data_IF_002386507693
#
_entry.id   IF_002386507693
#
_cell.length_a   1.000
_cell.length_b   1.000
_cell.length_c   1.000
_cell.angle_alpha   90.00
_cell.angle_beta   90.00
_cell.angle_gamma   90.00
#
_symmetry.space_group_name_H-M   'P 1'
#
loop_
_entity.id
_entity.type
_entity.pdbx_description
1 polymer ?
#
# COMPACT_ATOMS: atom_id res chain seq x y z
N UNK A 1 -21.37 32.92 7.27
CA UNK A 1 -21.07 31.92 6.58
C UNK A 1 -21.00 32.01 5.19
N UNK A 2 -19.84 30.92 4.86
CA UNK A 2 -19.59 30.92 2.70
C UNK A 2 -20.95 29.85 2.82
N UNK A 3 -21.47 29.81 1.77
CA UNK A 3 -22.65 28.86 1.44
C UNK A 3 -21.55 28.16 0.81
N UNK A 4 -21.92 26.40 1.07
CA UNK A 4 -21.26 25.42 0.72
C UNK A 4 -22.01 24.14 -0.29
N UNK A 5 -21.47 23.46 -0.91
CA UNK A 5 -22.27 22.54 -1.84
C UNK A 5 -20.91 21.90 -1.97
N UNK A 6 -21.46 20.47 -1.54
CA UNK A 6 -20.60 19.08 -2.59
C UNK A 6 -21.04 18.67 -3.42
N UNK A 7 -20.46 18.51 -4.56
CA UNK A 7 -20.69 18.08 -5.51
C UNK A 7 -20.23 16.71 -5.54
N UNK A 8 -20.77 15.61 -6.13
CA UNK A 8 -20.30 14.41 -6.60
C UNK A 8 -20.25 13.34 -7.92
N UNK A 9 -19.08 13.75 -8.70
CA UNK A 9 -19.55 13.29 -10.02
C UNK A 9 -19.35 12.11 -9.91
N UNK A 10 -20.09 12.01 -10.71
CA UNK A 10 -20.39 9.89 -11.06
C UNK A 10 -20.69 9.63 -12.71
N UNK A 11 -19.82 8.78 -13.04
CA UNK A 11 -20.41 8.57 -14.36
C UNK A 11 -20.44 7.28 -14.49
N UNK A 12 -21.63 6.56 -15.62
CA UNK A 12 -21.34 4.92 -15.80
C UNK A 12 -20.54 4.60 -16.44
N UNK A 13 -19.92 5.22 -17.47
CA UNK A 13 -19.17 4.81 -18.31
C UNK A 13 -17.45 4.86 -17.53
N UNK A 14 -16.93 3.48 -16.93
CA UNK A 14 -15.74 3.74 -16.49
C UNK A 14 -14.92 2.42 -17.23
N UNK A 15 -14.03 2.76 -17.76
CA UNK A 15 -13.15 1.84 -18.47
C UNK A 15 -12.39 0.23 -17.64
N UNK A 16 -12.25 0.79 -16.65
CA UNK A 16 -11.66 -0.10 -15.25
C UNK A 16 -12.51 -1.28 -15.07
N UNK A 17 -14.04 -0.28 -14.52
CA UNK A 17 -15.05 -0.81 -13.80
C UNK A 17 -16.50 -0.14 -14.21
N UNK A 18 -17.02 -0.77 -15.48
CA UNK A 18 -18.55 -0.42 -15.57
C UNK A 18 -19.45 -0.15 -14.28
N UNK A 19 -20.39 1.00 -14.60
CA UNK A 19 -21.22 1.22 -13.57
C UNK A 19 -21.12 1.01 -11.99
N UNK A 20 -19.55 0.93 -11.76
CA UNK A 20 -18.78 1.68 -10.72
C UNK A 20 -19.95 2.15 -9.43
N UNK A 21 -20.31 3.59 -9.90
CA UNK A 21 -21.30 4.04 -8.69
C UNK A 21 -22.30 3.48 -8.22
N UNK A 22 -22.84 2.44 -8.98
CA UNK A 22 -24.02 1.55 -8.76
C UNK A 22 -23.73 0.20 -8.55
N UNK A 23 -22.26 0.13 -7.87
CA UNK A 23 -21.65 -1.18 -7.39
C UNK A 23 -22.55 -1.32 -6.16
N UNK A 24 -22.40 -2.57 -5.63
CA UNK A 24 -23.47 -2.76 -4.18
C UNK A 24 -22.21 -3.14 -3.07
N UNK A 25 -22.74 -2.25 -2.29
CA UNK A 25 -21.86 -2.35 -1.06
C UNK A 25 -22.83 -2.65 0.54
N UNK A 26 -22.66 -4.02 0.71
CA UNK A 26 -23.67 -4.12 1.77
C UNK A 26 -25.10 -3.97 1.53
N UNK A 27 -25.79 -4.09 0.51
CA UNK A 27 -27.12 -3.91 0.28
C UNK A 27 -27.17 -2.57 -0.08
N UNK A 28 -26.95 -1.53 -0.38
CA UNK A 28 -26.74 -0.16 -0.84
C UNK A 28 -25.69 -0.12 -2.00
N UNK A 29 -26.04 1.39 -3.32
CA UNK A 29 -25.05 1.30 -4.01
C UNK A 29 -23.83 2.20 -3.57
N UNK A 30 -22.57 2.01 -4.04
CA UNK A 30 -21.59 2.87 -3.53
C UNK A 30 -21.58 4.35 -3.98
N UNK A 31 -22.53 5.00 -4.62
CA UNK A 31 -22.77 6.28 -4.55
C UNK A 31 -23.61 6.81 -3.35
N UNK A 32 -24.31 5.85 -2.63
CA UNK A 32 -25.38 6.30 -1.79
C UNK A 32 -24.40 6.19 -0.56
N UNK A 33 -23.01 5.58 -0.12
CA UNK A 33 -22.72 5.77 0.65
C UNK A 33 -21.58 6.55 0.88
N UNK A 34 -21.14 7.06 -0.49
CA UNK A 34 -20.57 8.48 -0.62
C UNK A 34 -21.70 9.81 -0.42
N UNK A 35 -22.84 9.39 -0.98
CA UNK A 35 -23.80 10.81 -0.96
C UNK A 35 -24.39 10.54 0.70
N UNK A 36 -24.26 9.92 1.53
CA UNK A 36 -25.27 9.52 2.86
C UNK A 36 -23.75 10.33 4.11
N UNK A 37 -22.93 10.21 3.24
CA UNK A 37 -21.48 10.33 4.57
C UNK A 37 -21.05 12.14 4.19
N UNK A 38 -21.19 12.96 3.09
CA UNK A 38 -21.36 14.16 2.35
C UNK A 38 -22.49 14.74 3.31
N UNK A 39 -23.72 14.17 3.28
CA UNK A 39 -24.63 14.38 3.40
C UNK A 39 -24.91 14.57 5.33
N UNK A 40 -24.07 14.32 5.84
CA UNK A 40 -23.85 14.41 7.48
C UNK A 40 -23.29 15.35 7.90
N UNK A 41 -22.43 16.30 6.64
CA UNK A 41 -22.03 17.12 6.87
C UNK A 41 -22.89 18.79 6.96
N UNK A 42 -23.04 19.27 7.66
CA UNK A 42 -23.59 20.25 8.66
C UNK A 42 -23.41 21.40 7.87
N UNK A 43 -24.52 22.21 7.36
CA UNK A 43 -24.48 23.78 6.52
C UNK A 43 -24.04 23.41 5.54
N UNK A 44 -23.59 21.79 4.52
CA UNK A 44 -23.33 21.89 2.94
C UNK A 44 -24.46 21.62 2.10
N UNK A 45 -25.04 21.57 1.31
CA UNK A 45 -26.06 21.27 -0.10
C UNK A 45 -24.79 20.45 -0.48
N UNK A 46 -25.88 18.87 -0.84
CA UNK A 46 -25.25 17.72 -1.26
C UNK A 46 -25.66 17.44 -2.46
N UNK A 47 -25.16 17.56 -3.78
CA UNK A 47 -25.57 17.19 -5.33
C UNK A 47 -24.71 15.97 -6.03
N UNK A 48 -25.33 15.24 -6.29
CA UNK A 48 -24.93 14.08 -7.58
C UNK A 48 -24.87 14.40 -8.86
N UNK A 49 -24.00 14.89 -9.32
CA UNK A 49 -23.18 15.18 -10.86
C UNK A 49 -23.22 14.14 -11.81
N UNK A 50 -24.29 13.80 -12.46
CA UNK A 50 -24.13 12.69 -13.88
C UNK A 50 -24.49 12.82 -14.97
N UNK A 51 -23.94 11.76 -15.79
CA UNK A 51 -24.24 11.66 -17.36
C UNK A 51 -25.18 10.58 -17.22
N UNK A 52 -25.70 10.11 -16.91
CA UNK A 52 -26.50 8.79 -16.79
C UNK A 52 -27.56 8.78 -15.89
N UNK A 53 -29.01 8.53 -16.82
CA UNK A 53 -30.27 8.49 -16.41
C UNK A 53 -30.23 7.10 -15.29
N UNK A 54 -29.59 6.17 -15.15
CA UNK A 54 -29.72 4.98 -14.54
C UNK A 54 -29.15 5.56 -12.75
N UNK A 55 -27.79 6.23 -13.24
CA UNK A 55 -27.30 6.93 -11.70
C UNK A 55 -28.33 7.80 -11.32
N UNK A 56 -28.90 8.82 -12.07
CA UNK A 56 -29.53 9.88 -11.43
C UNK A 56 -31.16 8.85 -11.12
N UNK A 57 -31.87 8.20 -11.17
CA UNK A 57 -32.67 7.11 -11.07
C UNK A 57 -32.43 6.66 -9.15
N UNK A 58 -31.32 6.02 -9.28
CA UNK A 58 -31.04 5.43 -8.07
C UNK A 58 -30.56 6.50 -6.76
N UNK A 59 -29.73 7.69 -7.88
CA UNK A 59 -29.87 8.63 -6.59
C UNK A 59 -31.37 9.33 -5.87
N UNK A 60 -32.44 9.52 -6.82
CA UNK A 60 -33.38 9.93 -6.65
C UNK A 60 -34.15 8.92 -5.26
N UNK A 61 -33.99 7.65 -5.92
CA UNK A 61 -34.63 6.22 -5.07
C UNK A 61 -34.30 7.03 -4.10
N UNK A 62 -33.12 6.92 -3.40
CA UNK A 62 -32.81 7.10 -1.87
C UNK A 62 -33.23 8.41 -1.57
N UNK A 63 -33.85 9.10 -1.60
CA UNK A 63 -34.10 10.73 -1.46
C UNK A 63 -32.63 11.46 -1.43
N UNK A 64 -31.91 11.11 -2.51
CA UNK A 64 -30.48 12.08 -2.79
C UNK A 64 -31.34 13.36 -3.57
N UNK A 65 -30.30 14.07 -4.20
CA UNK A 65 -30.24 15.62 -5.24
C UNK A 65 -29.33 15.06 -5.84
N UNK A 66 -29.89 14.77 -7.36
CA UNK A 66 -29.08 14.39 -8.43
C UNK A 66 -29.10 15.60 -9.46
N UNK A 67 -28.17 15.96 -10.48
CA UNK A 67 -28.18 16.79 -11.47
C UNK A 67 -27.80 15.98 -12.68
N UNK A 68 -28.28 16.61 -14.13
CA UNK A 68 -27.47 15.87 -15.36
C UNK A 68 -26.94 16.79 -15.70
N UNK A 69 -26.01 16.19 -16.27
CA UNK A 69 -24.91 16.98 -16.96
C UNK A 69 -24.15 16.71 -17.96
N UNK A 70 -23.69 17.03 -18.96
CA UNK A 70 -23.04 17.05 -20.56
C UNK A 70 -22.47 15.43 -20.12
N UNK A 71 -22.37 14.89 -20.74
CA UNK A 71 -21.31 13.11 -20.98
C UNK A 71 -20.13 13.68 -21.85
N UNK A 72 -19.70 15.04 -21.96
CA UNK A 72 -18.64 15.67 -23.60
C UNK A 72 -17.76 15.87 -22.05
N UNK A 73 -17.87 16.18 -20.75
CA UNK A 73 -16.96 16.81 -19.76
C UNK A 73 -15.85 15.91 -20.25
N UNK A 74 -13.99 16.19 -19.84
CA UNK A 74 -12.98 15.50 -19.70
C UNK A 74 -12.85 14.94 -18.79
N UNK A 75 -13.14 15.93 -17.39
CA UNK A 75 -12.56 15.61 -16.10
C UNK A 75 -14.10 15.96 -15.22
N UNK A 76 -13.70 15.91 -13.78
CA UNK A 76 -14.67 15.76 -12.66
C UNK A 76 -14.95 17.83 -12.34
N UNK A 77 -14.07 17.88 -12.67
CA UNK A 77 -14.09 19.08 -12.51
C UNK A 77 -14.61 20.06 -13.49
N UNK A 78 -14.80 19.88 -14.65
CA UNK A 78 -15.29 20.58 -15.83
C UNK A 78 -17.18 20.47 -15.23
N UNK A 79 -17.21 18.98 -15.05
CA UNK A 79 -18.41 18.84 -14.52
C UNK A 79 -19.05 19.43 -13.25
N UNK A 80 -18.32 19.95 -12.19
CA UNK A 80 -18.58 20.93 -11.55
C UNK A 80 -18.53 22.37 -12.09
N UNK A 81 -18.23 23.17 -13.27
CA UNK A 81 -18.17 24.23 -13.26
C UNK A 81 -19.84 24.28 -14.25
N UNK A 82 -20.04 22.93 -14.69
CA UNK A 82 -21.43 23.00 -15.09
C UNK A 82 -22.55 22.96 -14.14
N UNK A 83 -22.22 22.35 -13.01
CA UNK A 83 -22.95 22.66 -11.41
C UNK A 83 -23.25 23.83 -11.28
N UNK A 84 -22.26 24.50 -11.45
CA UNK A 84 -22.47 25.88 -11.08
C UNK A 84 -23.16 26.55 -11.27
N UNK A 85 -23.73 26.50 -11.85
CA UNK A 85 -24.93 27.14 -13.32
C UNK A 85 -26.38 27.01 -12.53
N UNK A 86 -26.50 25.54 -11.79
CA UNK A 86 -27.49 25.25 -11.40
C UNK A 86 -27.64 25.14 -9.97
N UNK A 87 -26.60 25.27 -9.23
CA UNK A 87 -26.27 25.18 -7.93
C UNK A 87 -25.55 26.23 -7.06
N UNK A 88 -25.94 27.58 -6.99
CA UNK A 88 -25.30 28.19 -6.40
C UNK A 88 -24.49 28.49 -4.72
N UNK A 89 -23.27 28.51 -4.80
CA UNK A 89 -22.44 28.28 -3.46
C UNK A 89 -21.52 29.04 -3.71
N UNK A 90 -20.63 30.07 -2.63
CA UNK A 90 -19.54 30.50 -2.05
C UNK A 90 -18.37 29.26 -2.55
N UNK A 91 -18.40 28.17 -1.66
CA UNK A 91 -17.29 27.23 -1.90
C UNK A 91 -18.23 25.61 -2.49
N UNK A 92 -17.18 24.92 -3.29
CA UNK A 92 -17.77 23.85 -3.82
C UNK A 92 -16.63 22.80 -3.30
N UNK A 93 -17.08 21.86 -2.98
CA UNK A 93 -16.49 20.67 -2.64
C UNK A 93 -16.54 19.45 -3.72
N UNK A 94 -15.31 19.29 -4.37
CA UNK A 94 -15.49 18.17 -5.16
C UNK A 94 -14.93 16.91 -4.50
N UNK A 95 -16.34 16.30 -4.38
CA UNK A 95 -15.67 14.89 -3.79
C UNK A 95 -16.06 13.57 -4.50
N UNK A 96 -14.91 13.02 -5.02
CA UNK A 96 -15.19 11.83 -5.71
C UNK A 96 -16.14 10.51 -5.54
N UNK A 97 -17.33 10.30 -6.82
CA UNK A 97 -18.57 9.18 -6.67
C UNK A 97 -17.58 8.21 -6.19
N UNK A 98 -16.27 7.39 -5.65
CA UNK A 98 -15.70 6.40 -5.39
C UNK A 98 -15.07 6.23 -4.15
N UNK A 99 -15.22 7.15 -3.57
CA UNK A 99 -14.78 7.49 -2.23
C UNK A 99 -15.58 7.09 -1.08
N UNK A 100 -16.03 5.73 -1.06
CA UNK A 100 -17.12 5.31 -0.05
C UNK A 100 -16.77 5.24 1.51
N UNK A 101 -15.86 5.38 2.02
CA UNK A 101 -14.64 5.50 3.17
C UNK A 101 -14.32 7.20 3.34
N UNK A 102 -14.66 7.98 2.79
CA UNK A 102 -14.75 9.64 3.01
C UNK A 102 -14.94 9.64 4.54
N UNK A 103 -14.34 10.72 5.01
CA UNK A 103 -14.83 10.66 6.44
C UNK A 103 -15.91 12.28 6.35
N UNK A 104 -16.61 12.24 6.73
CA UNK A 104 -16.91 13.48 7.21
C UNK A 104 -16.45 14.76 8.07
N UNK A 105 -15.60 13.97 8.72
CA UNK A 105 -14.47 15.17 9.48
C UNK A 105 -13.51 15.45 8.71
N UNK A 106 -12.98 15.04 7.49
CA UNK A 106 -12.12 15.44 6.53
C UNK A 106 -12.34 16.87 5.46
N UNK A 107 -13.86 16.48 5.72
CA UNK A 107 -14.53 17.82 4.67
C UNK A 107 -14.96 19.22 5.76
N UNK A 108 -15.38 18.45 6.87
CA UNK A 108 -15.25 19.29 7.93
C UNK A 108 -14.61 20.10 8.11
N UNK A 109 -12.96 19.22 7.88
CA UNK A 109 -11.94 20.09 8.28
C UNK A 109 -11.59 21.19 7.41
N UNK A 110 -11.59 20.18 6.11
CA UNK A 110 -11.35 21.61 4.40
C UNK A 110 -12.41 22.91 4.84
N UNK A 111 -13.73 22.51 4.86
CA UNK A 111 -14.69 23.50 4.88
C UNK A 111 -14.52 24.72 5.95
N UNK A 112 -13.66 24.20 6.82
CA UNK A 112 -13.33 25.22 8.08
C UNK A 112 -11.94 25.89 7.67
N UNK A 113 -11.35 25.21 7.03
CA UNK A 113 -9.98 25.83 6.82
C UNK A 113 -9.90 26.95 5.92
N UNK A 114 -10.74 26.55 4.74
CA UNK A 114 -11.07 27.50 3.70
C UNK A 114 -12.15 28.54 4.61
N UNK A 115 -13.01 28.47 5.44
CA UNK A 115 -13.36 29.70 5.95
C UNK A 115 -12.68 30.62 6.87
N UNK A 116 -11.69 29.86 7.28
CA UNK A 116 -10.73 30.40 8.19
C UNK A 116 -10.24 31.54 7.54
N UNK A 117 -9.47 31.35 6.48
CA UNK A 117 -8.43 32.01 5.87
C UNK A 117 -9.42 32.22 4.14
N UNK A 118 -9.58 33.57 3.72
CA UNK A 118 -10.40 33.57 2.61
C UNK A 118 -9.31 33.67 1.33
N UNK A 119 -7.78 34.08 1.55
CA UNK A 119 -7.33 34.22 0.42
C UNK A 119 -6.45 32.85 -0.21
N UNK A 120 -6.88 31.46 1.07
CA UNK A 120 -7.10 30.44 0.19
C UNK A 120 -8.00 30.12 -0.43
N UNK A 121 -7.80 30.43 -1.71
CA UNK A 121 -8.38 29.84 -2.97
C UNK A 121 -8.97 28.49 -3.65
N UNK A 122 -8.38 27.11 -3.72
CA UNK A 122 -8.15 25.66 -3.49
C UNK A 122 -7.39 25.14 -2.33
N UNK A 123 -8.29 24.26 -1.87
CA UNK A 123 -8.12 23.30 -0.77
C UNK A 123 -7.71 21.97 -0.98
N UNK A 124 -7.01 21.16 -1.03
CA UNK A 124 -7.13 19.95 -0.65
C UNK A 124 -6.51 19.15 -0.07
N UNK A 125 -6.56 17.42 0.47
CA UNK A 125 -5.95 16.64 1.80
C UNK A 125 -5.09 15.99 1.10
N UNK A 126 -4.18 15.71 2.24
CA UNK A 126 -3.51 14.46 2.13
C UNK A 126 -2.86 13.87 3.61
N UNK A 127 -2.27 12.71 3.45
CA UNK A 127 -1.83 11.89 4.59
C UNK A 127 -0.83 11.19 4.66
N UNK A 128 0.05 11.03 5.79
CA UNK A 128 1.47 10.69 5.76
C UNK A 128 1.36 8.80 5.17
N UNK A 129 2.25 8.47 4.55
CA UNK A 129 2.92 7.03 4.12
C UNK A 129 4.32 7.24 4.27
N UNK A 130 4.28 5.39 3.99
CA UNK A 130 5.52 5.03 3.83
C UNK A 130 6.28 5.35 2.83
N UNK A 131 7.93 5.07 2.71
CA UNK A 131 8.69 5.19 2.12
C UNK A 131 8.07 3.93 0.22
N UNK A 132 7.82 2.87 1.32
CA UNK A 132 7.37 1.60 0.12
C UNK A 132 6.10 2.07 -0.69
N UNK A 133 5.00 2.73 0.09
CA UNK A 133 3.65 3.05 -0.51
C UNK A 133 3.91 4.23 -1.18
N UNK A 134 4.65 5.03 -0.91
CA UNK A 134 5.18 5.87 -2.41
C UNK A 134 5.73 5.82 -3.31
N UNK A 135 6.20 4.47 -3.62
CA UNK A 135 6.80 4.05 -4.47
C UNK A 135 5.46 3.55 -5.94
N UNK A 136 4.28 3.39 -5.06
CA UNK A 136 3.23 3.21 -6.22
C UNK A 136 2.97 4.62 -7.10
N UNK A 137 3.21 3.92 -8.72
CA UNK A 137 2.81 5.86 -9.42
C UNK A 137 1.10 6.00 -9.24
N UNK A 138 0.33 5.09 -8.68
CA UNK A 138 -1.17 4.94 -8.66
C UNK A 138 -1.31 5.80 -7.39
N UNK A 139 -0.40 5.70 -6.33
CA UNK A 139 -0.37 6.61 -4.90
C UNK A 139 0.14 8.36 -5.47
N UNK A 140 -0.82 9.31 -5.79
CA UNK A 140 -0.27 10.84 -5.83
C UNK A 140 0.30 11.17 -4.42
N UNK A 141 1.73 11.90 -4.85
CA UNK A 141 2.63 12.25 -3.48
C UNK A 141 2.30 14.21 -4.05
N UNK A 142 2.08 14.44 -2.91
CA UNK A 142 2.73 16.07 -2.43
C UNK A 142 3.13 16.54 -1.73
N UNK A 143 4.56 17.51 -2.29
CA UNK A 143 5.21 17.88 -1.61
C UNK A 143 4.06 19.75 -1.40
N UNK A 144 4.72 20.25 -0.21
CA UNK A 144 3.88 21.38 0.77
C UNK A 144 4.92 22.22 1.05
N UNK A 145 4.99 23.43 1.37
CA UNK A 145 5.79 24.36 1.93
C UNK A 145 5.26 24.33 3.63
N UNK A 146 6.09 25.31 4.31
CA UNK A 146 5.55 25.03 6.00
C UNK A 146 4.22 25.64 5.93
N UNK A 147 3.73 26.42 5.31
CA UNK A 147 2.55 27.18 5.27
C UNK A 147 1.40 26.41 4.75
N UNK A 148 1.71 24.79 4.48
CA UNK A 148 0.31 23.99 3.93
C UNK A 148 0.25 24.37 1.84
N UNK A 149 1.11 25.41 1.45
CA UNK A 149 0.74 25.81 0.21
C UNK A 149 1.21 24.20 -0.67
N UNK A 150 0.68 23.61 -2.02
CA UNK A 150 1.56 22.76 -2.42
C UNK A 150 2.37 23.08 -3.17
N UNK A 151 3.43 22.48 -3.14
CA UNK A 151 4.69 22.62 -4.50
C UNK A 151 4.57 22.02 -5.44
N UNK A 152 4.45 20.69 -5.33
CA UNK A 152 4.11 20.15 -6.77
C UNK A 152 3.07 18.66 -6.00
N UNK A 153 2.88 18.06 -7.43
CA UNK A 153 1.93 16.49 -7.18
C UNK A 153 2.79 15.61 -8.08
N UNK A 154 2.90 14.70 -7.90
CA UNK A 154 3.56 13.41 -8.86
C UNK A 154 3.06 12.15 -8.29
N UNK A 155 3.14 11.34 -9.45
CA UNK A 155 3.16 9.76 -9.13
C UNK A 155 4.28 9.62 -9.00
N UNK A 156 5.50 10.04 -9.12
CA UNK A 156 7.07 9.94 -8.52
C UNK A 156 6.97 9.81 -7.25
N UNK A 157 8.03 8.92 -6.47
CA UNK A 157 8.16 9.18 -5.11
C UNK A 157 8.78 10.75 -4.87
N UNK A 158 8.16 11.67 -4.14
CA UNK A 158 8.46 13.23 -4.01
C UNK A 158 8.28 13.39 -2.66
N UNK A 159 9.56 14.42 -1.64
CA UNK A 159 10.72 14.88 -2.15
C UNK A 159 11.08 13.44 -2.62
N UNK A 160 12.44 13.65 -3.02
CA UNK A 160 13.88 13.24 -2.92
C UNK A 160 14.57 12.88 -2.45
N UNK A 161 14.87 11.56 -1.35
CA UNK A 161 15.79 11.46 -0.38
C UNK A 161 17.09 11.08 -1.14
N UNK A 162 18.19 11.88 -0.98
CA UNK A 162 19.58 12.04 -1.31
C UNK A 162 20.43 10.98 -0.28
N UNK A 163 19.81 11.60 0.86
CA UNK A 163 21.02 10.89 2.25
C UNK A 163 19.72 10.08 3.00
N UNK A 164 19.96 8.89 2.94
CA UNK A 164 19.30 7.42 3.58
C UNK A 164 19.38 7.31 5.45
N UNK A 165 19.57 8.76 5.70
CA UNK A 165 19.73 8.84 7.26
C UNK A 165 18.51 9.74 7.37
N UNK A 166 17.99 10.54 6.42
CA UNK A 166 17.22 11.58 7.30
C UNK A 166 16.10 10.56 6.75
N UNK A 167 15.30 10.71 8.03
CA UNK A 167 13.18 10.39 7.88
C UNK A 167 12.92 11.30 8.01
N UNK A 168 12.36 10.86 6.79
CA UNK A 168 10.94 11.80 5.98
C UNK A 168 10.13 10.90 5.77
N UNK A 169 8.73 11.30 6.40
CA UNK A 169 7.42 10.76 5.42
C UNK A 169 7.07 11.48 4.16
N UNK A 170 6.65 10.91 3.72
CA UNK A 170 5.42 11.30 2.20
C UNK A 170 4.40 11.56 2.64
N UNK A 171 3.85 12.30 1.36
CA UNK A 171 2.78 12.69 1.96
C UNK A 171 1.67 12.12 0.83
N UNK A 172 0.43 11.56 0.78
CA UNK A 172 -0.13 10.51 -0.11
C UNK A 172 -1.43 12.15 -0.27
N UNK A 173 -1.70 12.50 -1.37
CA UNK A 173 -2.86 13.33 -1.82
C UNK A 173 -4.33 12.43 -1.36
N UNK A 174 -5.36 13.19 -1.19
CA UNK A 174 -6.31 12.63 -1.15
C UNK A 174 -7.12 13.90 -1.89
N UNK A 175 -7.70 12.83 -3.48
CA UNK A 175 -8.70 13.42 -4.17
C UNK A 175 -9.81 14.46 -4.01
N UNK A 176 -10.09 15.11 -3.02
CA UNK A 176 -10.90 15.70 -2.27
C UNK A 176 -10.24 17.38 -2.49
N UNK A 177 -11.12 18.40 -3.01
CA UNK A 177 -11.25 19.69 -3.40
C UNK A 177 -11.77 20.69 -3.01
N UNK A 178 -11.48 21.87 -2.55
CA UNK A 178 -12.69 22.67 -2.06
C UNK A 178 -12.50 23.91 -3.28
N UNK A 179 -13.21 24.31 -3.59
CA UNK A 179 -12.77 25.41 -4.71
C UNK A 179 -13.63 27.02 -4.40
N UNK A 180 -13.23 28.03 -4.01
CA UNK A 180 -14.17 29.19 -4.18
C UNK A 180 -14.48 29.52 -5.70
N UNK A 181 -15.63 29.96 -5.18
CA UNK A 181 -16.43 30.04 -7.07
C UNK A 181 -15.56 30.69 -7.88
N UNK A 182 -14.58 31.82 -7.54
CA UNK A 182 -14.18 32.64 -8.36
C UNK A 182 -13.34 31.72 -9.05
N UNK A 183 -12.75 30.25 -8.58
CA UNK A 183 -11.62 29.85 -9.33
C UNK A 183 -12.50 28.85 -10.52
N UNK A 184 -13.59 28.48 -9.63
CA UNK A 184 -14.56 27.76 -10.91
C UNK A 184 -14.53 28.48 -11.74
N UNK A 185 -15.09 29.47 -11.52
CA UNK A 185 -15.65 30.44 -12.64
C UNK A 185 -15.00 30.49 -13.87
N UNK A 186 -13.35 30.81 -13.80
CA UNK A 186 -12.03 30.57 -14.80
C UNK A 186 -11.51 29.19 -15.06
N UNK A 187 -11.76 28.65 -14.33
CA UNK A 187 -11.16 27.04 -14.48
C UNK A 187 -11.19 26.74 -15.82
N UNK A 188 -12.14 27.09 -16.64
CA UNK A 188 -12.18 26.48 -18.21
C UNK A 188 -11.74 27.40 -19.40
N UNK A 189 -11.16 28.18 -18.70
CA UNK A 189 -10.27 29.54 -19.59
C UNK A 189 -8.82 28.92 -19.38
N UNK A 190 -8.86 27.89 -18.21
CA UNK A 190 -6.96 27.75 -18.63
C UNK A 190 -6.76 26.82 -19.01
N UNK A 191 -5.64 27.29 -19.79
CA UNK A 191 -4.90 26.34 -21.06
C UNK A 191 -4.47 24.76 -20.07
N UNK A 192 -4.79 24.03 -20.89
CA UNK A 192 -4.21 22.21 -20.19
C UNK A 192 -2.74 23.02 -20.41
N UNK A 193 -1.94 22.22 -19.49
CA UNK A 193 -0.94 22.04 -18.50
C UNK A 193 0.16 21.20 -19.27
N UNK A 194 1.61 21.09 -19.68
CA UNK A 194 2.69 19.53 -19.76
C UNK A 194 2.49 18.85 -19.16
N UNK A 195 2.42 20.21 -18.01
CA UNK A 195 3.20 18.78 -16.58
C UNK A 195 1.90 18.13 -16.37
N UNK A 196 0.11 18.92 -16.20
CA UNK A 196 -0.86 18.15 -15.82
C UNK A 196 -0.84 16.79 -17.18
N UNK A 197 -0.38 16.93 -18.19
CA UNK A 197 -0.54 15.70 -19.49
C UNK A 197 0.61 14.93 -19.22
N UNK A 198 1.70 15.25 -18.81
CA UNK A 198 2.97 14.16 -17.94
C UNK A 198 2.60 13.50 -17.34
N UNK A 199 1.86 14.29 -16.34
CA UNK A 199 1.49 13.43 -14.60
C UNK A 199 0.21 12.34 -14.98
N UNK A 200 -0.73 12.98 -15.80
CA UNK A 200 -2.38 12.59 -15.78
C UNK A 200 -2.94 13.41 -14.40
N UNK A 201 -2.22 14.22 -13.93
CA UNK A 201 -2.82 14.95 -12.76
C UNK A 201 -3.52 16.59 -13.29
N UNK A 202 -5.07 16.74 -13.20
CA UNK A 202 -5.74 17.85 -13.35
C UNK A 202 -5.52 19.09 -12.31
N UNK A 203 -4.90 18.53 -11.00
CA UNK A 203 -4.82 19.99 -9.91
C UNK A 203 -3.03 20.62 -10.94
N UNK A 204 -2.62 20.20 -11.09
CA UNK A 204 -1.29 20.55 -11.68
C UNK A 204 -1.15 21.91 -13.06
N UNK A 205 -2.62 21.80 -13.61
CA UNK A 205 -3.06 23.03 -14.31
C UNK A 205 -3.52 24.26 -13.38
N UNK A 206 -4.01 24.02 -12.11
CA UNK A 206 -3.85 25.14 -11.41
C UNK A 206 -2.82 25.93 -11.10
N UNK A 207 -1.69 25.09 -10.44
CA UNK A 207 -0.58 25.41 -10.52
C UNK A 207 0.17 26.23 -11.42
N UNK A 208 0.52 25.67 -12.61
CA UNK A 208 1.00 26.01 -13.97
C UNK A 208 0.31 27.15 -14.21
N UNK A 209 -0.89 27.45 -13.69
CA UNK A 209 -1.48 29.02 -14.13
C UNK A 209 -1.55 30.11 -12.92
N UNK A 210 -0.39 29.49 -11.76
CA UNK A 210 -0.28 30.51 -10.91
C UNK A 210 -1.48 30.67 -9.67
N UNK A 211 -2.26 29.40 -9.08
CA UNK A 211 -3.30 29.19 -8.65
C UNK A 211 -2.82 28.52 -7.50
N UNK A 212 -2.40 29.12 -6.36
CA UNK A 212 -2.22 28.19 -5.19
C UNK A 212 -3.09 27.09 -4.57
N UNK A 213 -3.13 26.04 -4.10
CA UNK A 213 -2.93 25.09 -3.71
C UNK A 213 -2.48 24.87 -2.33
N UNK A 214 -3.69 25.09 -1.41
CA UNK A 214 -3.26 24.23 0.14
C UNK A 214 -3.90 22.89 0.41
N UNK A 215 -2.88 22.36 0.80
CA UNK A 215 -2.70 20.72 1.30
C UNK A 215 -3.22 20.73 2.76
N UNK A 216 -4.26 20.55 3.73
CA UNK A 216 -4.43 19.80 5.09
C UNK A 216 -4.31 18.39 5.20
N UNK A 217 -3.29 18.07 6.15
CA UNK A 217 -3.14 17.11 7.28
C UNK A 217 -4.58 16.69 7.39
N UNK A 218 -4.91 15.16 7.46
CA UNK A 218 -6.18 14.48 7.76
C UNK A 218 -5.41 12.76 8.23
N UNK A 219 -6.25 11.82 9.04
CA UNK A 219 -5.92 10.55 9.11
C UNK A 219 -6.19 10.03 7.72
N UNK A 220 -5.24 8.61 7.86
CA UNK A 220 -5.51 7.93 6.71
C UNK A 220 -6.67 7.36 6.21
N UNK A 221 -7.31 7.92 5.54
CA UNK A 221 -8.43 7.28 4.76
C UNK A 221 -8.19 5.82 4.29
N UNK A 222 -9.40 5.19 4.29
CA UNK A 222 -9.35 3.76 3.76
C UNK A 222 -9.40 4.16 1.48
N UNK A 223 -9.10 3.04 1.27
CA UNK A 223 -8.43 3.36 -0.27
C UNK A 223 -10.34 3.59 -0.71
N UNK A 224 -9.99 4.37 -2.38
CA UNK A 224 -10.86 4.48 -3.04
C UNK A 224 -11.12 3.30 -4.30
N UNK A 225 -12.33 3.16 -4.71
CA UNK A 225 -12.49 2.27 -5.56
C UNK A 225 -12.73 2.16 -6.62
N UNK A 226 -11.27 1.68 -7.69
CA UNK A 226 -11.21 2.03 -8.98
C UNK A 226 -11.29 0.85 -9.45
N UNK A 227 -11.16 -0.42 -9.15
CA UNK A 227 -11.21 -1.83 -9.77
C UNK A 227 -12.55 -2.37 -8.91
N UNK A 228 -12.71 -4.03 -9.02
CA UNK A 228 -13.52 -4.91 -7.89
C UNK A 228 -12.67 -4.97 -7.29
N UNK A 229 -11.66 -5.25 -6.77
CA UNK A 229 -11.00 -5.66 -5.93
C UNK A 229 -10.62 -4.79 -4.80
N UNK A 230 -10.59 -3.31 -5.56
CA UNK A 230 -11.01 -2.01 -4.36
C UNK A 230 -12.00 -2.52 -3.68
N UNK A 231 -13.23 -2.68 -4.53
CA UNK A 231 -14.49 -2.95 -3.87
C UNK A 231 -14.63 -3.59 -2.63
N UNK A 232 -13.78 -4.87 -3.32
CA UNK A 232 -14.22 -6.36 -2.03
C UNK A 232 -13.53 -5.60 -0.84
N UNK A 233 -12.16 -4.64 -1.06
CA UNK A 233 -11.43 -4.34 0.40
C UNK A 233 -12.22 -2.86 1.13
N UNK A 234 -12.94 -2.78 0.61
CA UNK A 234 -14.14 -1.26 1.22
C UNK A 234 -15.12 -2.34 1.57
N UNK A 235 -15.88 -3.29 0.81
CA UNK A 235 -16.67 -4.02 1.67
C UNK A 235 -16.08 -4.58 2.75
N UNK A 236 -15.05 -5.25 2.91
CA UNK A 236 -14.65 -5.46 4.04
C UNK A 236 -13.56 -4.78 5.09
N UNK A 237 -13.11 -3.60 4.85
CA UNK A 237 -13.30 -2.70 5.53
C UNK A 237 -14.77 -1.97 6.16
N UNK A 238 -15.69 -1.86 5.74
CA UNK A 238 -17.18 -1.60 6.31
C UNK A 238 -17.35 -2.93 7.42
N UNK A 239 -17.30 -3.84 6.52
CA UNK A 239 -17.73 -5.06 7.86
C UNK A 239 -16.93 -5.62 9.44
N UNK A 240 -16.07 -4.31 9.18
CA UNK A 240 -14.65 -4.60 10.10
C UNK A 240 -14.08 -5.79 10.55
N UNK A 241 -14.14 -6.49 8.81
CA UNK A 241 -13.38 -7.62 8.57
C UNK A 241 -11.87 -7.48 8.27
N UNK A 242 -10.55 -7.92 9.10
CA UNK A 242 -9.63 -7.63 8.60
C UNK A 242 -9.34 -7.99 7.25
N UNK A 243 -8.85 -6.81 6.79
CA UNK A 243 -8.22 -6.36 5.00
C UNK A 243 -7.49 -7.89 4.55
N UNK A 244 -7.73 -8.11 3.93
CA UNK A 244 -6.83 -9.18 3.59
C UNK A 244 -5.37 -8.84 3.27
N UNK A 245 -5.19 -6.93 2.69
CA UNK A 245 -3.97 -6.32 2.78
C UNK A 245 -3.71 -5.82 3.84
N UNK A 246 -4.59 -5.65 5.25
CA UNK A 246 -4.36 -5.74 6.15
C UNK A 246 -3.44 -6.65 7.09
N UNK A 247 -4.35 -7.68 6.59
CA UNK A 247 -3.06 -9.02 7.04
C UNK A 247 -1.81 -8.73 6.80
N UNK A 248 -1.00 -8.08 7.26
CA UNK A 248 0.85 -8.40 7.25
C UNK A 248 0.72 -9.30 6.12
N UNK A 249 1.55 -9.13 5.37
CA UNK A 249 2.38 -10.21 4.50
C UNK A 249 2.96 -11.64 5.25
N UNK A 250 3.43 -11.38 6.36
CA UNK A 250 3.97 -12.30 7.34
C UNK A 250 3.14 -12.75 8.78
N UNK A 251 1.94 -12.37 8.65
CA UNK A 251 1.05 -12.35 9.55
C UNK A 251 0.53 -14.14 10.10
N UNK A 252 0.66 -14.52 9.05
CA UNK A 252 -0.10 -16.15 9.03
C UNK A 252 1.34 -16.90 8.59
N UNK A 253 2.15 -16.33 8.50
CA UNK A 253 3.79 -17.52 7.79
C UNK A 253 3.73 -18.83 9.33
N UNK A 254 4.13 -20.16 9.05
CA UNK A 254 3.84 -21.29 9.38
C UNK A 254 4.60 -22.00 8.94
N UNK A 255 5.59 -20.98 7.68
CA UNK A 255 6.97 -22.22 7.29
C UNK A 255 7.49 -20.94 6.61
N UNK A 256 9.17 -21.21 6.89
CA UNK A 256 10.30 -20.04 6.26
C UNK A 256 11.05 -21.25 5.58
N UNK A 257 11.19 -21.05 4.06
CA UNK A 257 11.80 -22.13 3.40
C UNK A 257 13.23 -20.72 3.12
N UNK A 258 14.44 -21.19 3.18
CA UNK A 258 15.39 -20.44 3.05
C UNK A 258 16.91 -21.08 2.30
N UNK A 259 16.97 -20.49 1.13
CA UNK A 259 18.63 -21.26 0.54
C UNK A 259 19.05 -20.62 1.49
N UNK A 260 20.72 -21.09 1.37
CA UNK A 260 21.92 -21.26 1.93
C UNK A 260 22.82 -20.34 1.31
N UNK A 261 23.34 -20.73 0.11
CA UNK A 261 24.46 -19.41 -0.17
C UNK A 261 24.16 -18.16 -0.90
N UNK A 262 24.80 -17.11 -0.25
CA UNK A 262 23.79 -15.99 -0.29
C UNK A 262 22.83 -15.14 0.45
N UNK A 263 21.93 -16.51 1.55
CA UNK A 263 21.31 -15.95 2.02
C UNK A 263 21.89 -16.23 4.06
N UNK A 264 21.87 -17.42 4.39
CA UNK A 264 22.56 -18.07 5.45
C UNK A 264 24.16 -17.92 5.02
N UNK A 265 24.74 -17.69 4.26
CA UNK A 265 26.38 -17.38 4.06
C UNK A 265 26.50 -16.22 3.08
N UNK A 266 27.47 -15.65 3.10
CA UNK A 266 28.15 -14.69 2.37
C UNK A 266 28.46 -14.68 1.00
N UNK A 267 27.82 -15.96 0.70
CA UNK A 267 28.06 -16.70 -1.01
C UNK A 267 29.84 -17.01 -1.23
N UNK A 268 30.52 -16.72 0.10
CA UNK A 268 31.77 -17.48 -0.36
C UNK A 268 32.01 -18.73 -0.09
N UNK A 269 32.50 -19.07 -1.59
CA UNK A 269 33.29 -20.23 -1.22
C UNK A 269 34.76 -20.85 -0.98
N UNK A 270 34.74 -21.72 -0.21
CA UNK A 270 36.38 -21.61 0.69
C UNK A 270 36.66 -23.36 0.10
N UNK A 271 37.67 -23.49 -0.94
CA UNK A 271 38.09 -24.47 -1.56
C UNK A 271 39.13 -25.16 -1.18
N UNK A 272 39.11 -26.62 -0.91
CA UNK A 272 40.76 -27.01 -0.96
C UNK A 272 40.94 -28.27 -2.12
N UNK A 273 41.49 -29.12 -1.73
CA UNK A 273 41.76 -30.33 -3.58
C UNK A 273 40.61 -31.19 -3.35
N UNK A 274 40.46 -31.17 -2.17
CA UNK A 274 39.15 -32.14 -1.83
C UNK A 274 37.41 -31.55 -1.69
N UNK A 275 37.60 -30.24 -2.44
CA UNK A 275 36.14 -29.48 -2.88
C UNK A 275 35.93 -29.00 -2.01
N UNK A 276 34.54 -28.10 -1.83
CA UNK A 276 34.24 -26.98 -0.54
C UNK A 276 34.50 -27.66 0.57
N UNK A 277 35.78 -26.98 1.40
CA UNK A 277 35.67 -27.46 2.60
C UNK A 277 35.66 -26.85 4.28
N UNK A 278 35.15 -25.41 3.92
CA UNK A 278 34.38 -24.64 5.20
C UNK A 278 33.06 -23.66 4.59
N UNK A 279 32.47 -23.13 4.95
CA UNK A 279 30.92 -21.95 4.67
C UNK A 279 31.13 -21.65 6.19
N UNK A 280 31.12 -20.38 5.82
CA UNK A 280 30.58 -18.70 6.98
C UNK A 280 29.20 -18.98 7.04
N UNK A 281 28.70 -18.91 8.33
CA UNK A 281 27.16 -19.03 8.83
C UNK A 281 27.58 -17.40 9.88
N UNK A 282 26.28 -16.76 9.80
CA UNK A 282 25.86 -15.97 11.19
C UNK A 282 25.38 -16.19 11.84
N UNK A 283 26.16 -15.91 13.35
CA UNK A 283 25.30 -16.10 14.65
C UNK A 283 23.97 -16.05 14.90
N UNK A 284 23.47 -14.71 14.28
CA UNK A 284 21.94 -14.36 14.05
C UNK A 284 20.97 -14.70 13.64
N UNK A 285 21.38 -15.63 12.32
CA UNK A 285 20.37 -16.32 12.03
C UNK A 285 19.94 -17.39 12.26
N UNK A 286 21.16 -18.24 12.65
CA UNK A 286 20.98 -19.57 13.87
C UNK A 286 20.09 -19.18 15.09
N UNK A 287 20.13 -17.78 15.55
CA UNK A 287 19.25 -17.44 16.33
C UNK A 287 17.62 -16.89 16.33
N UNK A 288 17.91 -16.46 14.61
CA UNK A 288 16.49 -16.63 14.69
C UNK A 288 15.65 -17.83 13.91
N UNK A 289 16.25 -18.93 13.45
CA UNK A 289 16.11 -19.60 13.22
C UNK A 289 15.56 -20.68 14.37
N UNK A 290 16.17 -20.19 16.13
CA UNK A 290 15.45 -21.21 17.10
C UNK A 290 14.80 -19.92 17.17
N UNK A 291 13.98 -19.22 17.58
CA UNK A 291 13.12 -18.06 17.31
C UNK A 291 12.28 -18.35 16.81
N UNK A 292 12.20 -18.60 16.04
CA UNK A 292 10.92 -19.02 14.86
C UNK A 292 10.57 -20.57 15.13
N UNK A 293 11.50 -21.53 15.31
CA UNK A 293 11.11 -22.74 15.90
C UNK A 293 10.36 -22.44 17.09
N UNK A 294 10.89 -21.65 18.18
CA UNK A 294 9.90 -21.47 19.48
C UNK A 294 8.54 -20.91 19.57
N UNK A 295 8.33 -20.30 18.17
CA UNK A 295 7.02 -19.59 18.40
C UNK A 295 6.10 -20.42 17.28
N UNK A 296 6.68 -22.05 17.05
CA UNK A 296 5.83 -23.10 16.16
C UNK A 296 6.00 -23.00 14.74
N UNK A 297 6.91 -21.84 14.44
CA UNK A 297 6.87 -21.83 12.85
C UNK A 297 8.40 -22.32 12.28
N UNK A 298 8.25 -23.36 11.59
CA UNK A 298 8.66 -24.08 10.72
C UNK A 298 9.59 -23.56 10.28
N UNK A 299 11.21 -24.19 10.34
CA UNK A 299 12.15 -23.81 8.91
C UNK A 299 12.69 -25.11 8.16
N UNK A 300 12.77 -24.35 6.84
CA UNK A 300 13.54 -25.68 6.02
C UNK A 300 14.18 -24.83 5.33
N UNK A 301 15.18 -25.65 4.57
CA UNK A 301 16.20 -25.27 3.73
C UNK A 301 16.31 -26.14 2.34
N UNK A 302 16.37 -25.26 1.64
CA UNK A 302 16.45 -25.43 0.26
C UNK A 302 17.97 -24.81 -0.42
N UNK A 303 18.70 -25.77 -0.73
CA UNK A 303 20.12 -25.46 -1.31
C UNK A 303 20.14 -26.34 -2.90
N UNK A 304 21.07 -25.22 -3.95
CA UNK A 304 21.65 -26.13 -4.65
C UNK A 304 22.52 -26.73 -4.89
N UNK A 305 23.39 -26.49 -3.31
CA UNK A 305 24.54 -27.69 -3.13
C UNK A 305 24.29 -28.40 -1.86
N UNK A 306 24.79 -29.45 -2.29
CA UNK A 306 25.32 -30.37 -0.95
C UNK A 306 26.95 -30.79 -0.41
N UNK A 307 27.10 -30.27 0.86
CA UNK A 307 28.37 -30.53 1.60
C UNK A 307 27.96 -30.65 3.02
N UNK A 308 29.26 -31.24 3.60
CA UNK A 308 29.53 -31.69 4.66
C UNK A 308 29.36 -30.54 5.92
N UNK A 309 30.07 -29.10 5.39
CA UNK A 309 29.62 -28.11 6.68
C UNK A 309 28.37 -27.80 6.57
N UNK A 310 27.02 -27.52 5.79
CA UNK A 310 26.18 -27.47 5.10
C UNK A 310 25.32 -28.44 5.95
N UNK A 311 25.08 -29.90 5.87
CA UNK A 311 24.58 -30.58 6.40
C UNK A 311 24.30 -30.70 8.29
N UNK A 312 26.08 -30.34 8.73
CA UNK A 312 26.71 -30.10 10.35
C UNK A 312 25.60 -29.11 10.43
N UNK A 313 25.58 -28.13 10.06
CA UNK A 313 25.12 -26.94 10.78
C UNK A 313 23.33 -26.90 10.77
N UNK A 314 22.93 -27.16 9.49
CA UNK A 314 21.28 -27.66 9.65
C UNK A 314 20.88 -29.09 10.89
N UNK A 315 22.04 -29.96 10.91
CA UNK A 315 21.65 -30.26 12.52
C UNK A 315 22.10 -29.90 13.87
N UNK A 316 22.56 -28.73 13.22
CA UNK A 316 23.22 -28.21 15.21
C UNK A 316 21.99 -27.69 14.93
N UNK A 317 21.27 -26.54 13.79
CA UNK A 317 20.02 -25.83 14.47
C UNK A 317 18.60 -26.68 14.27
N UNK A 318 18.76 -28.02 14.39
CA UNK A 318 17.24 -28.60 14.74
C UNK A 318 16.68 -28.33 13.44
N UNK A 319 16.92 -28.16 11.87
CA UNK A 319 16.23 -28.17 11.28
C UNK A 319 15.89 -29.46 10.39
N UNK A 320 14.65 -29.77 10.28
CA UNK A 320 14.09 -31.55 10.23
C UNK A 320 14.01 -31.40 8.98
N UNK A 321 13.62 -30.27 8.06
CA UNK A 321 13.01 -30.26 6.75
C UNK A 321 14.02 -29.89 5.71
N UNK A 322 14.87 -30.70 4.57
CA UNK A 322 15.34 -29.79 3.83
C UNK A 322 15.81 -30.76 2.92
N UNK A 323 16.05 -30.12 1.55
CA UNK A 323 16.48 -30.48 0.36
C UNK A 323 17.69 -29.87 0.02
N UNK A 324 18.99 -30.82 -0.60
CA UNK A 324 20.43 -30.47 -0.65
C UNK A 324 20.98 -30.97 -2.07
N UNK A 325 21.75 -29.99 -2.96
CA UNK A 325 21.69 -30.85 -4.31
C UNK A 325 20.66 -30.26 -5.34
N UNK A 326 19.75 -29.10 -4.79
CA UNK A 326 18.44 -29.54 -5.82
C UNK A 326 18.61 -28.29 -6.84
N UNK A 327 18.31 -28.88 -8.18
CA UNK A 327 18.46 -27.74 -9.69
C UNK A 327 17.26 -27.28 -9.88
N UNK A 328 15.93 -28.20 -9.71
CA UNK A 328 14.73 -27.71 -9.57
C UNK A 328 13.77 -27.35 -8.40
N UNK A 329 14.20 -26.02 -7.96
CA UNK A 329 14.01 -25.32 -6.35
C UNK A 329 12.14 -24.79 -6.72
N UNK A 330 11.24 -25.25 -7.92
CA UNK A 330 10.28 -25.36 -8.01
C UNK A 330 9.31 -26.28 -6.94
N UNK A 331 9.88 -27.39 -7.86
CA UNK A 331 9.04 -28.82 -7.62
C UNK A 331 9.82 -28.82 -6.34
N UNK A 332 11.01 -28.77 -5.61
CA UNK A 332 11.35 -28.84 -4.10
C UNK A 332 10.59 -28.19 -3.34
N UNK A 333 10.39 -27.01 -3.67
CA UNK A 333 9.59 -26.00 -2.27
C UNK A 333 7.98 -26.77 -2.45
N UNK A 334 7.52 -26.57 -3.24
CA UNK A 334 5.73 -27.56 -3.30
C UNK A 334 6.19 -28.86 -2.44
N UNK A 335 6.88 -29.55 -2.39
CA UNK A 335 7.44 -30.88 -1.94
C UNK A 335 7.91 -30.44 -0.38
N UNK A 336 8.66 -29.12 0.15
CA UNK A 336 8.64 -28.96 1.22
C UNK A 336 7.36 -28.16 1.50
N UNK A 337 6.09 -27.90 1.00
CA UNK A 337 4.98 -27.04 1.38
C UNK A 337 4.27 -28.17 1.88
N UNK A 338 4.21 -29.34 1.13
CA UNK A 338 4.04 -30.59 1.89
C UNK A 338 3.96 -31.36 2.89
N UNK A 339 5.27 -31.40 2.79
CA UNK A 339 5.78 -31.98 3.93
C UNK A 339 6.18 -31.75 5.43
N UNK A 340 6.20 -29.94 5.33
CA UNK A 340 5.51 -29.27 6.04
C UNK A 340 4.05 -29.19 6.89
N UNK A 341 3.58 -30.01 6.18
CA UNK A 341 1.77 -29.82 5.83
C UNK A 341 1.30 -28.74 6.57
N UNK A 342 1.42 -27.74 5.06
CA UNK A 342 1.22 -26.18 5.48
C UNK A 342 0.60 -25.68 4.29
N UNK A 343 0.38 -24.98 3.48
CA UNK A 343 0.13 -24.39 2.67
C UNK A 343 1.12 -22.80 1.62
N UNK A 344 0.52 -22.96 0.25
CA UNK A 344 1.58 -21.75 -0.14
C UNK A 344 1.33 -20.63 0.53
N UNK A 345 -0.01 -20.14 0.92
CA UNK A 345 0.18 -18.83 1.29
C UNK A 345 0.55 -18.70 2.76
N UNK A 346 0.79 -19.55 3.45
CA UNK A 346 1.12 -19.62 4.38
C UNK A 346 2.96 -20.21 4.84
N UNK A 347 3.70 -19.56 3.36
CA UNK A 347 4.79 -19.66 3.65
C UNK A 347 5.93 -19.04 2.62
N UNK A 348 6.74 -18.56 3.38
CA UNK A 348 8.02 -17.19 3.38
C UNK A 348 8.94 -18.38 2.52
N UNK A 349 9.44 -18.14 1.47
CA UNK A 349 10.71 -18.47 0.85
C UNK A 349 11.57 -17.32 0.68
N UNK A 350 12.60 -17.13 1.24
CA UNK A 350 14.21 -16.14 1.43
C UNK A 350 15.33 -16.53 0.45
N UNK A 351 15.58 -16.04 -0.65
CA UNK A 351 16.80 -16.27 -1.70
C UNK A 351 17.70 -15.01 -2.30
N UNK A 352 18.40 -15.20 -3.20
CA UNK A 352 19.31 -14.11 -3.50
C UNK A 352 19.37 -13.90 -4.40
N UNK A 353 19.28 -14.69 -5.68
CA UNK A 353 19.92 -15.17 -6.88
C UNK A 353 18.57 -15.61 -7.90
N UNK A 354 19.00 -15.48 -9.03
CA UNK A 354 18.26 -16.27 -10.46
C UNK A 354 17.88 -17.50 -10.26
N UNK A 355 18.38 -18.08 -9.57
CA UNK A 355 18.27 -19.77 -8.81
C UNK A 355 16.56 -19.84 -8.44
N UNK A 356 16.83 -18.94 -7.52
CA UNK A 356 15.26 -18.42 -6.91
C UNK A 356 13.93 -18.35 -7.16
N UNK A 357 14.28 -17.83 -8.06
CA UNK A 357 12.83 -17.29 -8.90
C UNK A 357 11.78 -18.17 -8.97
N UNK A 358 12.28 -19.28 -9.35
CA UNK A 358 11.46 -20.75 -9.42
C UNK A 358 10.62 -21.10 -8.01
N UNK A 359 11.12 -20.94 -7.08
CA UNK A 359 11.09 -20.72 -5.54
C UNK A 359 9.69 -19.59 -5.05
N UNK A 360 10.26 -18.29 -5.03
CA UNK A 360 9.65 -17.49 -5.16
C UNK A 360 7.74 -17.67 -5.78
N UNK A 361 7.60 -17.87 -7.02
CA UNK A 361 5.94 -18.27 -7.39
C UNK A 361 5.43 -19.57 -6.81
N UNK A 362 6.07 -20.46 -5.84
CA UNK A 362 5.84 -21.58 -5.59
C UNK A 362 5.14 -21.37 -4.10
N UNK A 363 5.67 -19.98 -3.66
CA UNK A 363 5.38 -19.56 -1.90
C UNK A 363 4.60 -18.56 -1.53
N UNK A 364 3.65 -18.21 -0.65
CA UNK A 364 3.11 -17.13 -0.61
C UNK A 364 3.53 -16.03 -0.40
N UNK A 365 4.74 -15.64 -0.15
CA UNK A 365 6.11 -14.73 -0.03
C UNK A 365 6.96 -14.77 -0.26
N UNK A 366 7.64 -14.03 -1.22
CA UNK A 366 8.39 -14.33 -1.59
C UNK A 366 9.74 -12.81 -1.03
N UNK A 367 11.05 -13.59 -0.45
CA UNK A 367 11.46 -12.33 0.29
C UNK A 367 13.00 -12.66 -0.28
N UNK A 368 13.86 -10.98 -0.50
CA UNK A 368 15.39 -11.27 -1.11
C UNK A 368 15.69 -10.35 -0.22
N UNK A 369 17.19 -10.79 -0.10
CA UNK A 369 18.19 -10.44 0.91
C UNK A 369 18.77 -8.95 -0.28
N UNK A 370 19.67 -7.73 1.34
CA UNK A 370 19.56 -6.48 0.57
C UNK A 370 19.91 -6.14 -0.65
N UNK A 371 22.02 -7.37 -0.92
CA UNK A 371 22.58 -7.51 -2.11
C UNK A 371 22.15 -8.54 -2.96
N UNK A 372 20.73 -9.22 -2.93
CA UNK A 372 20.25 -9.77 -4.48
C UNK A 372 20.46 -8.57 -5.68
N UNK A 373 20.53 -9.40 -7.09
CA UNK A 373 20.45 -8.20 -8.43
C UNK A 373 19.16 -7.80 -7.90
N UNK A 374 18.88 -6.50 -8.47
CA UNK A 374 18.32 -5.81 -9.24
C UNK A 374 16.60 -6.14 -9.64
N UNK A 375 17.43 -7.44 -10.60
CA UNK A 375 15.97 -7.95 -11.33
C UNK A 375 15.67 -8.84 -10.36
N UNK A 376 15.92 -9.62 -9.48
CA UNK A 376 15.40 -10.39 -8.57
C UNK A 376 14.47 -9.51 -7.63
N UNK A 377 15.46 -8.96 -7.01
CA UNK A 377 14.26 -8.05 -6.33
C UNK A 377 13.26 -7.38 -6.43
N UNK A 378 12.86 -7.22 -8.27
CA UNK A 378 11.97 -6.75 -8.94
C UNK A 378 11.14 -7.79 -8.83
N UNK A 379 11.02 -9.25 -8.75
CA UNK A 379 10.16 -10.03 -8.49
C UNK A 379 9.63 -11.05 -6.63
N UNK A 380 10.32 -10.14 -6.18
CA UNK A 380 10.00 -10.37 -4.29
C UNK A 380 8.85 -9.30 -3.83
N UNK A 381 8.27 -9.71 -2.86
CA UNK A 381 7.10 -9.30 -1.91
C UNK A 381 7.64 -8.41 -1.22
N UNK A 382 9.03 -8.54 -0.23
CA UNK A 382 9.85 -8.10 0.56
C UNK A 382 11.42 -7.98 -0.39
N UNK A 383 12.23 -6.96 0.42
CA UNK A 383 13.40 -6.70 0.46
C UNK A 383 14.06 -7.04 1.84
N UNK A 384 15.05 -7.21 2.60
CA UNK A 384 15.61 -7.42 3.77
C UNK A 384 16.51 -5.94 3.31
N UNK A 385 16.90 -5.09 4.75
CA UNK A 385 17.49 -4.19 4.32
C UNK A 385 19.37 -5.01 5.02
N UNK A 386 19.31 -6.04 5.12
CA UNK A 386 20.47 -6.46 5.67
C UNK A 386 20.67 -7.83 4.39
N UNK A 387 21.84 -7.35 4.12
CA UNK A 387 22.77 -8.51 3.18
C UNK A 387 22.89 -10.26 3.77
N UNK A 388 23.06 -11.14 2.75
CA UNK A 388 22.95 -12.40 2.87
C UNK A 388 24.27 -12.77 3.43
N UNK A 389 24.16 -13.39 4.50
CA UNK A 389 25.51 -14.13 5.15
C UNK A 389 25.88 -13.24 6.63
N UNK A 390 24.57 -11.83 6.99
CA UNK A 390 25.13 -10.90 7.90
C UNK A 390 23.75 -10.81 8.56
N UNK A 391 22.77 -11.68 8.52
CA UNK A 391 21.49 -11.23 9.80
C UNK A 391 20.62 -11.41 8.68
N UNK A 392 20.43 -11.21 7.35
CA UNK A 392 18.97 -10.78 6.73
C UNK A 392 18.09 -12.24 7.29
N UNK A 393 18.29 -13.58 7.28
CA UNK A 393 17.14 -14.62 8.29
C UNK A 393 16.70 -14.02 9.56
N UNK A 394 17.80 -13.33 10.24
CA UNK A 394 17.64 -13.12 11.68
C UNK A 394 16.50 -11.68 11.60
N UNK A 395 16.61 -10.85 10.51
CA UNK A 395 15.96 -9.79 10.21
C UNK A 395 14.12 -10.19 10.13
N UNK A 396 14.30 -11.10 9.04
CA UNK A 396 12.88 -11.50 8.27
C UNK A 396 12.19 -12.29 9.62
N UNK A 397 13.10 -12.97 10.50
CA UNK A 397 12.69 -14.18 11.78
C UNK A 397 12.23 -12.38 12.60
N UNK A 398 12.48 -11.95 13.10
CA UNK A 398 12.28 -10.24 13.73
C UNK A 398 10.95 -10.12 13.29
N UNK A 399 10.90 -10.13 11.92
CA UNK A 399 9.51 -9.15 10.94
C UNK A 399 8.40 -9.58 11.39
N UNK A 400 8.69 -11.36 11.21
CA UNK A 400 7.65 -12.32 11.37
C UNK A 400 6.85 -12.28 12.88
N UNK A 401 7.83 -12.25 13.48
CA UNK A 401 7.17 -12.24 14.80
C UNK A 401 6.95 -11.42 15.75
N UNK A 402 7.31 -9.98 15.24
CA UNK A 402 6.13 -9.00 15.44
C UNK A 402 5.39 -8.43 15.09
N UNK A 403 4.85 -9.32 13.74
CA UNK A 403 3.69 -9.33 12.78
C UNK A 403 2.61 -10.55 13.58
N UNK A 404 2.84 -11.35 13.94
CA UNK A 404 2.21 -12.16 14.85
C UNK A 404 2.23 -11.83 16.11
N UNK A 405 2.75 -10.85 16.74
CA UNK A 405 2.28 -10.05 18.36
C UNK A 405 3.61 -11.00 19.74
N UNK A 406 4.34 -11.38 18.63
CA UNK A 406 5.23 -12.25 19.83
C UNK A 406 6.15 -12.09 19.56
N UNK A 407 6.83 -10.28 19.82
CA UNK A 407 7.63 -9.66 20.05
C UNK A 407 8.04 -9.98 21.54
N UNK A 408 7.49 -10.26 22.36
CA UNK A 408 8.04 -10.63 24.29
C UNK A 408 9.34 -11.83 23.71
N UNK A 409 9.50 -12.43 22.20
CA UNK A 409 10.45 -13.70 22.02
C UNK A 409 12.02 -13.32 21.42
N UNK A 410 11.61 -11.86 21.37
CA UNK A 410 12.86 -11.13 20.53
C UNK A 410 12.97 -10.50 21.90
N UNK A 411 12.32 -9.17 22.47
CA UNK A 411 12.70 -8.24 23.66
C UNK A 411 12.90 -8.34 25.10
N UNK A 412 11.99 -9.89 25.38
CA UNK A 412 12.63 -10.09 27.04
C UNK A 412 13.55 -10.95 27.43
N UNK A 413 14.00 -10.89 28.19
CA UNK A 413 15.81 -11.78 28.48
C UNK A 413 15.19 -13.17 28.95
N UNK A 414 14.19 -12.92 29.71
CA UNK A 414 13.73 -14.04 30.74
C UNK A 414 12.88 -14.83 29.47
N UNK A 415 12.44 -14.47 28.44
CA UNK A 415 11.76 -15.82 27.53
C UNK A 415 12.86 -16.34 27.11
N UNK A 416 14.05 -15.86 26.57
CA UNK A 416 15.17 -16.21 25.98
C UNK A 416 16.12 -17.03 26.92
N UNK A 417 16.01 -17.01 28.33
CA UNK A 417 16.47 -17.61 29.48
C UNK A 417 15.65 -19.57 29.02
N UNK A 418 14.67 -19.26 29.52
CA UNK A 418 13.68 -20.35 29.15
C UNK A 418 14.01 -21.42 27.75
N UNK A 419 14.35 -20.68 27.25
CA UNK A 419 14.64 -21.25 25.49
C UNK A 419 15.93 -21.94 25.50
N UNK A 420 16.72 -21.06 26.08
CA UNK A 420 18.22 -22.08 26.38
C UNK A 420 18.38 -23.26 27.45
N UNK A 421 17.44 -22.99 28.44
CA UNK A 421 17.42 -24.04 29.33
C UNK A 421 16.67 -25.44 28.29
N UNK A 422 15.55 -25.60 27.60
CA UNK A 422 15.21 -26.47 27.05
C UNK A 422 16.31 -27.03 25.92
N UNK A 423 17.48 -26.09 25.16
CA UNK A 423 18.23 -26.48 24.64
C UNK A 423 19.67 -27.12 24.74
N UNK A 424 19.94 -27.35 26.40
CA UNK A 424 21.20 -28.07 26.82
C UNK A 424 20.73 -29.40 27.78
N UNK A 425 19.37 -29.74 26.98
CA UNK A 425 18.48 -31.50 27.32
C UNK A 425 18.35 -32.09 26.21
#
# INVERSE_FOLDING_TARGET
>A
MDSVAIIIPARYASSRFPGKPLADILGKPMIQHVYEKAASVKGASVVVATDDGRILSVVNGFGGKGVMTSSTHASGTDRLVEVMSKVDADLYINLQGDEPLVRPEDLELLINAMAADKLIEVGTLYHSISAYQAKNPNTVKVVTSHSGRACYFSRSPIPFIRDKGVQTSYKQHVGVYAYRKSVLEQYSQLAESKIEIAEQLEQLRLLDSDIDIYAFEVMKTGPGVDTPEDLEKVIAILKNEPLESEKSLLSNINLVITDIDGVLTDGGIYYDEHGECIKRFHVRDGLGIKLLQQAGIQVAVLSGKDSKPLRKRISDLGIDIFMLGIKNKEVACKEIIQRANTTKVNTVYIGDDTIDLPAFVSCGVAVAVADAPEYVKAKCDLVMDTKGGFGALRELADKILIEQGKSELIEDPSTFLKVHANMAQ
#
